data_IF_593293121281
#
_entry.id   IF_593293121281
#
_cell.length_a   1.000
_cell.length_b   1.000
_cell.length_c   1.000
_cell.angle_alpha   90.00
_cell.angle_beta   90.00
_cell.angle_gamma   90.00
#
_symmetry.space_group_name_H-M   'P 1'
#
loop_
_entity.id
_entity.type
_entity.pdbx_description
1 polymer ?
#
# COMPACT_ATOMS: atom_id res chain seq x y z
N UNK A 1 12.28 -14.19 -9.20
CA UNK A 1 10.80 -13.64 -10.07
C UNK A 1 11.18 -14.53 -11.01
N UNK A 2 9.76 -15.16 -11.76
CA UNK A 2 10.06 -15.80 -13.05
C UNK A 2 10.35 -14.80 -13.96
N UNK A 3 11.02 -15.43 -15.25
CA UNK A 3 11.94 -14.43 -16.44
C UNK A 3 10.84 -13.93 -16.98
N UNK A 4 9.65 -13.93 -16.81
CA UNK A 4 9.12 -13.20 -18.04
C UNK A 4 8.19 -12.37 -17.47
N UNK A 5 8.46 -11.52 -16.75
CA UNK A 5 7.00 -10.23 -16.35
C UNK A 5 6.82 -9.93 -17.87
N UNK A 6 5.40 -9.92 -18.25
CA UNK A 6 4.92 -8.98 -19.75
C UNK A 6 4.39 -7.93 -18.81
N UNK A 7 4.94 -6.69 -19.09
CA UNK A 7 4.50 -5.56 -19.26
C UNK A 7 3.36 -5.20 -20.68
N UNK A 8 2.05 -5.06 -19.98
CA UNK A 8 0.73 -4.99 -21.10
C UNK A 8 0.94 -3.54 -21.27
N UNK A 9 0.60 -2.94 -22.41
CA UNK A 9 0.21 -1.71 -22.53
C UNK A 9 -0.95 -1.62 -23.11
N UNK A 10 -2.28 -0.25 -22.80
CA UNK A 10 -2.14 0.66 -22.19
C UNK A 10 -2.17 0.49 -20.38
N UNK A 11 -2.08 -0.25 -20.53
CA UNK A 11 -2.27 -0.85 -18.78
C UNK A 11 -1.30 -0.63 -17.75
N UNK A 12 -0.55 -0.75 -18.25
CA UNK A 12 0.58 -0.29 -17.12
C UNK A 12 1.08 1.11 -16.94
N UNK A 13 1.22 1.67 -17.94
CA UNK A 13 1.17 3.21 -17.92
C UNK A 13 0.27 3.75 -17.27
N UNK A 14 -0.95 3.51 -17.35
CA UNK A 14 -2.25 3.80 -16.69
C UNK A 14 -1.93 3.25 -15.13
N UNK A 15 -1.73 2.24 -14.57
CA UNK A 15 -1.78 1.60 -13.36
C UNK A 15 -0.30 3.11 -12.91
N UNK A 16 0.64 3.42 -13.55
CA UNK A 16 1.88 3.66 -12.77
C UNK A 16 1.27 5.14 -12.75
N UNK A 17 1.16 5.50 -13.83
CA UNK A 17 0.32 7.01 -13.18
C UNK A 17 -0.83 7.22 -12.08
N UNK A 18 -1.69 6.16 -12.11
CA UNK A 18 -2.06 6.36 -10.96
C UNK A 18 -1.85 6.58 -9.82
N UNK A 19 -0.76 5.63 -9.75
CA UNK A 19 -0.10 5.47 -8.41
C UNK A 19 0.66 6.05 -7.73
N UNK A 20 1.35 7.21 -9.01
CA UNK A 20 2.33 8.56 -8.92
C UNK A 20 1.19 9.48 -8.16
N UNK A 21 -0.10 9.60 -8.56
CA UNK A 21 -0.86 11.11 -8.87
C UNK A 21 -1.68 10.26 -6.97
N UNK A 22 -1.71 9.40 -7.52
CA UNK A 22 -2.28 8.91 -5.49
C UNK A 22 -1.53 8.95 -4.37
N UNK A 23 -0.02 8.63 -4.89
CA UNK A 23 0.98 8.97 -3.98
C UNK A 23 1.30 10.13 -3.36
N UNK A 24 0.81 11.27 -4.34
CA UNK A 24 1.46 12.84 -4.47
C UNK A 24 0.55 13.26 -3.36
N UNK A 25 -1.12 13.04 -4.00
CA UNK A 25 -2.09 13.30 -2.95
C UNK A 25 -2.18 12.45 -1.51
N UNK A 26 -1.80 11.53 -1.03
CA UNK A 26 -1.53 11.04 0.14
C UNK A 26 -0.80 12.01 0.98
N UNK A 27 0.08 11.95 0.47
CA UNK A 27 1.39 12.41 0.60
C UNK A 27 0.80 14.27 1.34
N UNK A 28 0.37 15.01 0.59
CA UNK A 28 -0.30 16.18 0.48
C UNK A 28 -1.53 15.82 1.89
N UNK A 29 -2.06 15.19 1.72
CA UNK A 29 -2.91 14.48 2.63
C UNK A 29 -2.74 14.17 4.37
N UNK A 30 -1.39 13.92 4.09
CA UNK A 30 -0.43 12.99 5.27
C UNK A 30 0.04 14.66 6.05
N UNK A 31 0.53 15.45 5.32
CA UNK A 31 0.99 17.52 5.98
C UNK A 31 0.22 17.82 6.17
N UNK A 32 -0.96 17.87 5.87
CA UNK A 32 -2.22 18.48 6.38
C UNK A 32 -2.92 18.27 7.57
N UNK A 33 -3.12 16.46 7.60
CA UNK A 33 -3.13 16.28 8.71
C UNK A 33 -1.91 16.24 9.80
N UNK A 34 -0.58 16.09 9.23
CA UNK A 34 0.32 16.80 10.46
C UNK A 34 -0.05 18.05 10.76
N UNK A 35 0.42 18.71 9.96
CA UNK A 35 0.34 20.65 10.34
C UNK A 35 -1.52 20.97 11.65
N UNK A 36 -2.13 20.26 10.80
CA UNK A 36 -3.49 20.29 11.78
C UNK A 36 -2.98 19.64 13.71
N UNK A 37 -2.20 19.34 13.62
CA UNK A 37 -1.49 18.59 15.26
C UNK A 37 -2.27 17.44 15.43
N UNK A 38 -3.29 16.84 14.36
CA UNK A 38 -4.31 15.78 14.88
C UNK A 38 -3.61 14.48 14.61
N UNK A 39 -3.29 13.52 15.73
CA UNK A 39 -2.92 12.22 15.76
C UNK A 39 -1.45 12.24 14.93
N UNK A 40 -0.19 12.85 14.81
CA UNK A 40 0.41 13.04 14.29
C UNK A 40 1.56 11.53 13.96
N UNK A 41 1.16 10.47 14.96
CA UNK A 41 1.93 9.12 14.43
C UNK A 41 1.03 8.24 13.46
N UNK A 42 -0.33 8.91 13.07
CA UNK A 42 -1.30 8.28 12.02
C UNK A 42 -0.96 8.88 11.00
N UNK A 43 -0.84 10.37 10.72
CA UNK A 43 -0.07 11.41 10.18
C UNK A 43 1.35 10.77 9.04
N UNK A 44 2.15 10.93 10.14
CA UNK A 44 3.29 10.17 9.29
C UNK A 44 2.96 8.47 8.47
N UNK A 45 2.41 7.64 9.72
CA UNK A 45 2.30 6.30 8.82
C UNK A 45 1.05 7.02 7.23
N UNK A 46 0.60 7.41 7.12
CA UNK A 46 0.03 7.99 5.99
C UNK A 46 0.86 8.31 4.95
N UNK A 47 1.62 9.58 5.54
CA UNK A 47 2.66 9.65 4.96
C UNK A 47 3.34 8.81 3.75
N UNK A 48 3.95 7.66 4.95
CA UNK A 48 4.73 6.94 4.46
C UNK A 48 4.47 5.70 3.79
N UNK A 49 3.09 5.43 3.58
CA UNK A 49 1.84 5.01 2.80
C UNK A 49 1.74 5.84 1.62
N UNK A 50 2.11 6.53 1.61
CA UNK A 50 1.53 7.93 0.05
C UNK A 50 3.54 7.88 -0.49
N UNK A 51 4.28 7.78 0.06
CA UNK A 51 5.87 7.80 -0.14
C UNK A 51 5.99 5.98 -1.03
N UNK A 52 5.31 4.82 -0.05
CA UNK A 52 5.24 3.48 -0.94
C UNK A 52 4.51 3.77 -2.55
N UNK A 53 3.13 4.40 -2.04
CA UNK A 53 2.26 4.04 -3.37
C UNK A 53 3.00 5.03 -4.42
N UNK A 54 3.57 6.24 -4.53
CA UNK A 54 4.35 6.98 -5.34
C UNK A 54 5.54 6.23 -5.73
N UNK A 55 6.43 5.60 -4.94
CA UNK A 55 7.62 4.77 -5.42
C UNK A 55 6.54 3.21 -6.51
N UNK A 56 5.50 2.60 -5.98
CA UNK A 56 4.69 1.54 -7.01
C UNK A 56 5.39 2.07 -8.38
N UNK A 57 4.74 3.52 -8.49
CA UNK A 57 4.35 4.38 -9.78
C UNK A 57 5.20 4.93 -10.15
N UNK A 58 6.42 4.81 -9.67
CA UNK A 58 7.67 5.57 -9.97
C UNK A 58 8.93 4.33 -10.46
N UNK A 59 8.57 2.96 -9.64
CA UNK A 59 9.26 1.96 -10.29
C UNK A 59 8.32 1.04 -10.85
N UNK A 60 8.33 0.69 -12.51
CA UNK A 60 7.16 -0.35 -12.71
C UNK A 60 7.24 -1.94 -12.18
N UNK A 61 6.33 -2.70 -12.65
CA UNK A 61 6.54 -4.26 -12.27
C UNK A 61 7.31 -4.97 -12.38
N UNK A 62 8.32 -4.80 -13.32
CA UNK A 62 9.41 -5.38 -14.03
C UNK A 62 10.91 -4.78 -13.48
N UNK A 63 10.67 -4.02 -12.41
CA UNK A 63 11.98 -3.28 -11.43
C UNK A 63 12.13 -4.45 -10.39
N UNK A 64 13.27 -5.28 -10.20
CA UNK A 64 12.96 -6.37 -9.64
C UNK A 64 13.78 -6.01 -8.41
N UNK A 65 13.98 -4.92 -7.75
CA UNK A 65 14.75 -4.31 -6.34
C UNK A 65 13.41 -3.15 -5.97
N UNK A 66 13.45 -2.03 -6.93
CA UNK A 66 12.81 -0.84 -6.34
C UNK A 66 11.26 -0.75 -5.98
N UNK A 67 11.01 -1.54 -6.85
CA UNK A 67 9.24 -2.26 -6.61
C UNK A 67 8.83 -2.94 -5.72
N UNK A 68 9.26 -4.06 -5.33
CA UNK A 68 8.92 -4.68 -3.81
C UNK A 68 9.17 -3.78 -2.87
N UNK A 69 10.16 -2.93 -2.45
CA UNK A 69 10.56 -2.20 -1.57
C UNK A 69 9.53 -1.48 -1.63
N UNK A 70 8.88 -0.89 -2.83
CA UNK A 70 8.36 0.71 -2.37
C UNK A 70 6.78 -0.22 -2.17
N UNK A 71 6.23 -1.04 -2.97
CA UNK A 71 4.97 -1.95 -2.37
C UNK A 71 4.85 -2.26 -1.05
N UNK A 72 6.17 -3.49 -0.23
CA UNK A 72 6.34 -3.26 1.01
C UNK A 72 6.14 -2.21 2.12
N UNK A 73 6.72 -1.02 1.36
CA UNK A 73 6.59 0.31 2.28
C UNK A 73 4.77 0.50 2.36
N UNK A 74 4.13 0.49 0.63
CA UNK A 74 2.78 0.87 0.68
C UNK A 74 1.78 -0.16 1.60
N UNK A 75 2.20 -1.72 1.64
CA UNK A 75 1.10 -2.52 2.25
C UNK A 75 1.76 -2.26 3.93
N UNK A 76 2.67 -2.31 4.12
CA UNK A 76 2.86 -2.30 5.56
C UNK A 76 2.79 -0.97 5.96
N UNK A 77 2.68 0.47 5.67
CA UNK A 77 2.31 2.15 6.54
C UNK A 77 0.80 2.07 5.71
N UNK A 78 0.15 1.56 4.83
CA UNK A 78 -0.85 1.45 4.24
C UNK A 78 -1.63 0.84 5.61
N UNK A 79 -1.42 -0.89 6.10
CA UNK A 79 -1.97 -1.33 7.08
C UNK A 79 -1.90 -1.09 8.03
N UNK A 80 -0.95 -0.10 9.08
CA UNK A 80 -0.99 0.02 9.99
C UNK A 80 -1.45 1.35 10.34
N UNK A 81 -1.66 2.33 9.31
CA UNK A 81 -2.63 3.57 9.26
C UNK A 81 -4.04 3.24 9.48
N UNK A 82 -4.20 2.39 8.68
CA UNK A 82 -5.72 1.88 8.80
C UNK A 82 -6.77 1.42 9.62
N UNK A 83 -5.47 0.29 10.39
CA UNK A 83 -5.98 0.05 12.16
C UNK A 83 -5.41 1.40 12.98
N UNK A 84 -4.41 2.47 12.85
CA UNK A 84 -4.50 2.89 14.19
C UNK A 84 -5.30 4.20 13.50
N UNK A 85 -5.80 4.10 12.65
CA UNK A 85 -6.86 5.36 12.63
C UNK A 85 -8.34 5.07 13.47
N UNK A 86 -8.26 3.92 13.94
CA UNK A 86 -9.41 3.60 14.76
C UNK A 86 -10.15 4.52 15.36
N UNK A 87 -8.95 5.37 16.34
CA UNK A 87 -9.19 5.99 17.40
C UNK A 87 -9.79 7.55 16.62
N UNK A 88 -9.41 7.79 15.85
CA UNK A 88 -10.03 8.80 14.95
C UNK A 88 -11.12 9.17 13.98
N UNK A 89 -11.60 7.99 13.87
CA UNK A 89 -13.19 8.07 13.08
C UNK A 89 -14.62 7.74 13.88
N UNK A 90 -15.80 8.49 13.27
CA UNK A 90 -16.64 7.25 13.49
C UNK A 90 -17.13 6.74 12.70
N UNK A 91 -17.97 5.88 13.47
CA UNK A 91 -18.55 4.38 12.64
C UNK A 91 -19.53 5.50 11.59
N UNK A 92 -19.69 4.30 10.44
CA UNK A 92 -19.13 2.93 10.13
C UNK A 92 -17.47 3.26 9.74
N UNK A 93 -16.62 3.86 8.86
CA UNK A 93 -15.85 4.14 8.85
C UNK A 93 -14.83 3.63 9.47
N UNK A 94 -14.69 3.78 10.93
CA UNK A 94 -13.56 3.12 11.67
C UNK A 94 -13.91 1.04 11.75
N UNK A 95 -14.95 0.75 11.42
CA UNK A 95 -14.39 -0.51 11.40
C UNK A 95 -14.12 -1.12 10.01
N UNK A 96 -14.68 -0.48 8.88
CA UNK A 96 -14.11 -1.03 7.50
C UNK A 96 -12.79 -0.72 7.39
N UNK A 97 -12.28 0.83 7.91
CA UNK A 97 -10.92 0.82 7.91
C UNK A 97 -9.91 -0.05 8.52
N UNK A 98 -10.29 -0.26 9.57
CA UNK A 98 -9.91 -1.36 10.39
C UNK A 98 -9.51 -2.85 10.08
N UNK A 99 -10.57 -3.46 9.41
CA UNK A 99 -10.93 -4.72 8.89
C UNK A 99 -10.30 -4.81 7.32
N UNK A 100 -9.99 -4.03 6.56
CA UNK A 100 -9.37 -3.58 5.62
C UNK A 100 -7.58 -3.53 6.24
N UNK A 101 -7.30 -2.85 6.99
CA UNK A 101 -5.77 -2.76 7.04
C UNK A 101 -5.55 -3.91 7.77
N UNK A 102 -6.50 -4.66 8.61
CA UNK A 102 -5.83 -6.07 9.34
C UNK A 102 -6.07 -7.13 7.85
N UNK A 103 -7.01 -7.08 7.10
CA UNK A 103 -6.88 -8.26 6.12
C UNK A 103 -5.35 -7.52 5.75
N UNK A 104 -4.79 -6.23 5.00
CA UNK A 104 -3.72 -5.88 4.38
C UNK A 104 -2.36 -6.49 4.92
N UNK A 105 -2.84 -6.58 6.48
CA UNK A 105 -1.28 -6.90 7.63
C UNK A 105 -1.21 -8.52 7.47
N UNK A 106 -2.63 -9.11 8.08
CA UNK A 106 -2.49 -10.67 7.86
C UNK A 106 -1.81 -11.08 6.53
N UNK A 107 -2.27 -10.67 5.28
CA UNK A 107 -1.99 -11.28 4.08
C UNK A 107 -0.57 -11.69 3.53
N UNK A 108 0.03 -10.08 4.16
CA UNK A 108 1.69 -9.86 3.91
C UNK A 108 2.36 -10.91 5.42
N UNK A 109 1.87 -11.26 6.42
CA UNK A 109 2.27 -11.88 7.18
C UNK A 109 1.70 -13.50 6.69
N UNK A 110 0.86 -14.02 6.20
CA UNK A 110 0.77 -15.02 5.65
C UNK A 110 1.71 -15.41 4.20
N UNK A 111 1.87 -14.26 3.47
CA UNK A 111 2.77 -14.38 2.53
C UNK A 111 4.34 -14.66 2.99
N UNK A 112 4.85 -13.51 4.26
CA UNK A 112 6.02 -14.25 4.60
C UNK A 112 6.09 -16.04 5.09
N UNK A 113 5.29 -15.85 5.93
CA UNK A 113 5.03 -17.38 6.27
C UNK A 113 4.73 -18.73 5.62
N UNK A 114 3.94 -18.66 4.75
CA UNK A 114 3.58 -19.69 3.73
C UNK A 114 4.20 -19.20 2.49
N UNK A 115 4.22 -18.46 1.85
CA UNK A 115 4.68 -18.71 0.75
C UNK A 115 3.68 -18.67 -0.64
N UNK A 116 3.86 -19.52 -1.59
CA UNK A 116 2.81 -20.36 -2.46
C UNK A 116 1.65 -20.93 -1.41
N UNK A 117 1.78 -21.04 -0.56
CA UNK A 117 1.31 -22.15 0.37
C UNK A 117 0.21 -20.97 1.09
N UNK A 118 0.15 -19.75 0.91
CA UNK A 118 -0.99 -19.25 2.02
C UNK A 118 -2.00 -18.60 0.92
N UNK A 119 -3.05 -18.49 1.97
CA UNK A 119 -4.90 -18.73 1.20
C UNK A 119 -4.98 -17.28 0.30
N UNK A 120 -4.12 -16.28 0.06
CA UNK A 120 -3.78 -15.52 -0.49
C UNK A 120 -2.89 -15.20 -1.84
N UNK A 121 -2.34 -16.23 -2.16
CA UNK A 121 -1.63 -16.91 -3.22
C UNK A 121 -2.76 -16.87 -4.85
N UNK A 122 -3.75 -17.37 -4.00
CA UNK A 122 -4.91 -17.03 -5.38
C UNK A 122 -5.06 -15.86 -5.90
N UNK A 123 -4.81 -14.81 -5.25
CA UNK A 123 -4.82 -13.15 -5.27
C UNK A 123 -3.58 -12.78 -6.57
N UNK A 124 -2.79 -14.01 -6.97
CA UNK A 124 -1.73 -13.70 -7.59
C UNK A 124 -0.70 -12.72 -6.83
N UNK A 125 0.63 -12.63 -7.78
CA UNK A 125 2.06 -12.03 -7.77
C UNK A 125 1.39 -10.51 -7.53
N UNK A 126 0.46 -10.08 -8.49
CA UNK A 126 -0.43 -8.62 -8.72
C UNK A 126 -0.62 -8.14 -7.49
N UNK A 127 -1.91 -9.40 -6.69
CA UNK A 127 -2.86 -8.51 -5.79
C UNK A 127 -1.51 -8.60 -4.60
N UNK A 128 -0.57 -9.27 -4.64
CA UNK A 128 0.04 -9.52 -3.36
C UNK A 128 1.47 -8.46 -3.09
N UNK A 129 1.60 -7.62 -4.42
CA UNK A 129 2.59 -6.79 -4.62
C UNK A 129 2.04 -5.90 -5.18
N UNK A 130 0.99 -5.43 -5.63
CA UNK A 130 -0.01 -3.94 -5.94
C UNK A 130 -0.65 -3.72 -5.21
#
# INVERSE_FOLDING_TARGET
>A
MPPESIIVEPSATIFNVTMILTGLLVIAGALLLFGAAWGRGVASLVGLFGVGVLGVGLFPGDDPVDHPISAMLAFVAGGLSAVAAVGAKVSPFRCISTALGVVALLDLALYFALGPGSLFAVLGIGGLER
#
